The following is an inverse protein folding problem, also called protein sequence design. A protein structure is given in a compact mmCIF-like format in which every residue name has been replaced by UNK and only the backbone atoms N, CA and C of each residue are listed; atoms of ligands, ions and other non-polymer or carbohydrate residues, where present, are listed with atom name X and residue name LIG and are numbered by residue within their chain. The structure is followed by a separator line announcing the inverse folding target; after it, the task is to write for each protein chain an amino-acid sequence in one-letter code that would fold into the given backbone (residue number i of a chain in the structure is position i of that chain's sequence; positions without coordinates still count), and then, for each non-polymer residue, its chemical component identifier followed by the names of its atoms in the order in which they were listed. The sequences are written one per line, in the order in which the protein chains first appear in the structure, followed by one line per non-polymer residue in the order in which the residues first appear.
data_IF_660320860028
#
_entry.id   IF_660320860028
#
_cell.length_a   1.000
_cell.length_b   1.000
_cell.length_c   1.000
_cell.angle_alpha   90.00
_cell.angle_beta   90.00
_cell.angle_gamma   90.00
#
_symmetry.space_group_name_H-M   'P 1'
#
loop_
_entity.id
_entity.type
_entity.pdbx_description
1 polymer ?
#
# COMPACT_ATOMS: atom_id res chain seq x y z
N UNK A 1 15.35 11.29 11.84
CA UNK A 1 14.30 11.31 10.54
C UNK A 1 15.35 10.99 9.55
N UNK A 2 15.63 12.06 9.03
CA UNK A 2 16.51 11.99 7.69
C UNK A 2 17.66 10.28 7.61
N UNK A 3 18.62 10.24 9.05
CA UNK A 3 19.59 9.37 8.94
C UNK A 3 19.21 8.06 9.01
N UNK A 4 18.05 7.64 9.73
CA UNK A 4 17.06 6.29 10.18
C UNK A 4 16.62 6.17 8.98
N UNK A 5 15.83 7.07 8.06
CA UNK A 5 15.58 6.72 6.37
C UNK A 5 16.33 6.19 5.43
N UNK A 6 17.49 7.58 5.57
CA UNK A 6 18.53 6.54 4.54
C UNK A 6 19.49 5.18 5.24
N UNK A 7 19.00 5.15 6.17
CA UNK A 7 19.86 4.16 7.10
C UNK A 7 18.40 2.46 6.80
N UNK A 8 17.80 3.03 6.14
CA UNK A 8 16.32 2.19 6.03
C UNK A 8 16.08 1.33 7.39
N UNK A 9 16.43 2.00 8.21
CA UNK A 9 15.68 1.04 9.65
C UNK A 9 14.19 1.61 9.95
N UNK A 10 14.03 2.72 9.16
CA UNK A 10 12.00 2.74 9.63
C UNK A 10 11.35 1.63 8.43
N UNK A 11 12.00 1.09 7.17
CA UNK A 11 11.51 0.06 6.89
C UNK A 11 11.45 -1.28 7.27
N UNK A 12 12.93 -1.34 8.12
CA UNK A 12 12.97 -2.67 9.29
C UNK A 12 11.78 -2.58 9.90
N UNK A 13 11.53 -1.38 10.64
CA UNK A 13 11.00 -1.51 12.19
C UNK A 13 9.27 -1.84 11.64
N UNK A 14 8.79 -1.31 10.53
CA UNK A 14 7.49 -1.85 9.64
C UNK A 14 7.52 -3.22 9.57
N UNK A 15 8.67 -3.86 8.94
CA UNK A 15 8.54 -5.43 8.76
C UNK A 15 8.50 -5.92 9.52
N UNK A 16 8.81 -5.99 10.93
CA UNK A 16 8.72 -6.24 11.92
C UNK A 16 7.56 -6.40 12.44
N UNK A 17 6.66 -5.22 12.95
CA UNK A 17 5.79 -4.87 13.30
C UNK A 17 4.93 -5.42 12.54
N UNK A 18 4.71 -5.79 11.02
CA UNK A 18 4.05 -6.68 9.90
C UNK A 18 4.23 -8.00 10.30
N UNK A 19 5.11 -8.30 10.47
CA UNK A 19 5.58 -9.96 10.58
C UNK A 19 4.77 -10.02 12.15
N UNK A 20 5.38 -9.15 12.92
CA UNK A 20 4.64 -9.48 14.64
C UNK A 20 3.14 -9.72 14.22
N UNK A 21 2.11 -8.83 13.89
CA UNK A 21 1.28 -8.63 13.61
C UNK A 21 0.29 -9.69 12.86
N UNK A 22 1.15 -10.30 12.11
CA UNK A 22 0.99 -11.37 11.33
C UNK A 22 0.76 -12.54 11.57
N UNK A 23 1.94 -12.85 12.88
CA UNK A 23 2.03 -14.29 13.62
C UNK A 23 1.09 -14.65 14.87
N UNK A 24 0.56 -12.69 15.00
CA UNK A 24 -0.48 -12.64 16.11
C UNK A 24 -1.92 -13.04 15.66
N UNK A 25 -2.35 -13.27 14.49
CA UNK A 25 -3.52 -13.78 13.54
C UNK A 25 -3.27 -14.91 13.01
N UNK A 26 -2.59 -16.07 13.44
CA UNK A 26 -2.48 -17.34 12.94
C UNK A 26 -1.83 -17.36 11.49
N UNK A 27 -1.21 -16.42 11.14
CA UNK A 27 -0.49 -16.60 9.53
C UNK A 27 0.55 -16.28 9.81
N UNK A 28 1.56 -17.15 8.69
CA UNK A 28 3.23 -17.05 8.22
C UNK A 28 3.69 -15.49 8.18
N UNK A 29 4.55 -15.13 8.88
CA UNK A 29 5.01 -13.55 9.41
C UNK A 29 5.61 -13.03 8.36
N UNK A 30 5.53 -13.87 7.11
CA UNK A 30 6.34 -13.02 5.85
C UNK A 30 4.65 -13.37 4.75
N UNK A 31 4.93 -12.19 3.96
CA UNK A 31 3.76 -12.73 3.17
C UNK A 31 3.75 -12.69 1.33
N UNK A 32 3.29 -13.93 1.30
CA UNK A 32 3.65 -14.50 -0.26
C UNK A 32 2.65 -13.65 -1.19
N UNK A 33 1.44 -13.08 -0.77
CA UNK A 33 0.62 -12.08 -1.81
C UNK A 33 0.52 -11.01 -1.04
N UNK A 34 0.35 -9.98 -2.11
CA UNK A 34 0.25 -8.46 -2.22
C UNK A 34 -0.55 -8.50 -3.14
N UNK A 35 -1.12 -6.49 -2.60
CA UNK A 35 -2.12 -5.44 -4.07
C UNK A 35 -1.37 -4.50 -3.68
N UNK A 36 -1.25 -3.73 -5.19
CA UNK A 36 -0.67 -2.72 -5.21
C UNK A 36 -1.55 -1.77 -5.86
N UNK A 37 -2.10 -0.60 -5.27
CA UNK A 37 -2.42 0.52 -5.68
C UNK A 37 -2.30 1.71 -5.89
N UNK A 38 -2.33 3.19 -6.42
CA UNK A 38 -1.94 4.24 -6.31
C UNK A 38 -2.83 5.08 -6.11
N UNK A 39 -2.70 6.45 -5.24
CA UNK A 39 -2.95 7.68 -4.71
C UNK A 39 -2.26 8.94 -5.15
N UNK A 40 -2.86 9.85 -5.60
CA UNK A 40 -2.85 10.81 -6.45
C UNK A 40 -3.13 11.83 -5.53
N UNK A 41 -2.37 13.32 -4.91
CA UNK A 41 -2.37 13.86 -3.66
C UNK A 41 -1.88 15.37 -4.45
N UNK A 42 -2.36 16.28 -4.01
CA UNK A 42 -2.36 17.62 -3.92
C UNK A 42 -1.05 17.77 -3.34
N UNK A 43 0.15 18.35 -4.10
CA UNK A 43 1.56 19.34 -2.88
C UNK A 43 0.92 20.62 -2.87
N UNK A 44 1.59 20.66 -1.73
CA UNK A 44 1.87 22.18 -1.32
C UNK A 44 2.76 22.98 -2.60
N UNK A 45 2.55 24.85 -2.57
CA UNK A 45 3.71 25.51 -3.23
C UNK A 45 4.72 25.08 -2.80
N UNK A 46 5.35 24.86 -1.89
CA UNK A 46 6.60 24.86 -1.78
C UNK A 46 7.91 23.21 -1.53
N UNK A 47 6.63 22.31 -2.43
CA UNK A 47 7.08 21.22 -3.11
C UNK A 47 7.32 21.78 -4.63
N UNK A 48 8.68 21.51 -4.82
CA UNK A 48 9.47 22.01 -6.63
C UNK A 48 8.50 21.10 -7.51
N UNK A 49 8.40 22.10 -8.58
CA UNK A 49 8.16 21.44 -9.74
C UNK A 49 8.57 20.03 -10.39
N UNK A 50 9.95 19.95 -10.09
CA UNK A 50 10.94 19.28 -10.47
C UNK A 50 10.41 17.48 -10.23
N UNK A 51 9.29 17.77 -8.69
CA UNK A 51 9.20 16.42 -8.07
C UNK A 51 7.60 16.09 -8.03
N UNK A 52 6.63 17.07 -8.79
CA UNK A 52 5.24 17.14 -8.48
C UNK A 52 4.96 16.78 -10.31
N UNK A 53 3.64 16.62 -10.51
CA UNK A 53 3.16 16.35 -11.69
C UNK A 53 1.83 16.69 -11.81
N UNK A 54 1.58 16.50 -12.86
CA UNK A 54 -0.21 17.15 -13.33
C UNK A 54 -0.70 15.58 -13.90
N UNK A 55 -1.65 15.05 -12.59
CA UNK A 55 -2.63 14.04 -13.06
C UNK A 55 -3.96 14.45 -13.76
N UNK A 56 -3.94 14.01 -15.01
CA UNK A 56 -4.89 14.74 -15.96
C UNK A 56 -6.32 13.85 -15.55
N UNK A 57 -6.19 12.64 -14.98
CA UNK A 57 -7.61 12.06 -14.78
C UNK A 57 -8.26 12.36 -13.50
N UNK A 58 -7.34 13.02 -12.53
CA UNK A 58 -7.67 12.99 -11.45
C UNK A 58 -7.99 14.78 -11.23
N UNK A 59 -7.38 15.72 -12.13
CA UNK A 59 -6.84 17.00 -11.96
C UNK A 59 -6.48 17.27 -10.96
N UNK A 60 -5.12 16.75 -10.89
CA UNK A 60 -4.04 16.71 -9.60
C UNK A 60 -3.02 17.31 -10.01
N UNK A 61 -2.38 18.20 -9.36
CA UNK A 61 -1.19 19.14 -9.20
C UNK A 61 -0.35 18.13 -8.17
N UNK A 62 0.44 17.41 -8.20
CA UNK A 62 0.91 16.85 -7.06
C UNK A 62 1.83 16.07 -7.26
N UNK A 63 1.72 14.80 -6.58
CA UNK A 63 2.63 13.39 -5.87
C UNK A 63 1.46 12.41 -6.12
N UNK A 64 2.03 11.37 -6.09
CA UNK A 64 1.18 9.91 -6.32
C UNK A 64 2.15 8.80 -5.68
N UNK A 65 1.34 8.40 -4.61
CA UNK A 65 1.98 7.25 -3.54
C UNK A 65 0.82 6.40 -4.45
N UNK A 66 2.21 5.02 -4.52
CA UNK A 66 2.36 3.83 -4.71
C UNK A 66 2.60 2.81 -3.29
N UNK A 67 1.41 2.03 -2.76
CA UNK A 67 1.25 1.97 -1.78
C UNK A 67 1.63 -0.06 -2.31
N UNK A 68 2.01 -0.84 -1.99
CA UNK A 68 2.03 -2.21 -1.86
C UNK A 68 1.81 -3.00 -0.56
N UNK A 69 0.62 -3.53 -0.20
CA UNK A 69 0.48 -4.24 0.99
C UNK A 69 0.18 -5.61 0.99
N UNK A 70 0.06 -6.19 1.82
CA UNK A 70 -0.42 -8.07 2.28
C UNK A 70 -1.92 -8.18 2.25
N UNK A 71 -2.63 -9.15 2.41
CA UNK A 71 -3.84 -9.26 2.29
C UNK A 71 -4.63 -9.16 3.28
N UNK A 72 -4.25 -8.66 4.30
CA UNK A 72 -4.71 -7.74 5.46
C UNK A 72 -4.31 -6.78 5.61
N UNK A 73 -3.69 -5.71 4.43
CA UNK A 73 -3.73 -4.43 4.41
C UNK A 73 -2.35 -3.50 5.28
N UNK A 74 -1.47 -4.81 5.80
CA UNK A 74 -0.34 -4.15 6.21
C UNK A 74 0.68 -3.48 5.08
N UNK A 75 1.23 -2.33 4.77
CA UNK A 75 1.63 -2.00 4.34
C UNK A 75 3.67 -2.45 4.30
N UNK A 76 3.89 -2.72 2.90
CA UNK A 76 5.25 -3.27 3.01
C UNK A 76 6.19 -2.83 2.40
N UNK A 77 5.74 -1.55 1.06
CA UNK A 77 6.09 -0.25 0.68
C UNK A 77 5.62 0.70 -0.01
N UNK A 78 6.50 1.75 0.12
CA UNK A 78 5.47 3.18 -0.13
C UNK A 78 6.86 3.71 -1.46
N UNK A 79 6.05 3.79 -2.16
CA UNK A 79 6.74 5.00 -3.23
C UNK A 79 6.37 5.70 -3.86
N UNK A 80 6.62 6.79 -3.85
CA UNK A 80 5.97 8.39 -3.99
C UNK A 80 6.79 9.01 -5.40
N UNK A 81 6.11 9.58 -6.41
CA UNK A 81 6.44 9.83 -7.68
C UNK A 81 5.66 11.02 -8.05
N UNK A 82 5.85 11.62 -9.04
CA UNK A 82 5.57 13.00 -9.82
C UNK A 82 3.93 12.51 -10.07
N UNK A 83 2.99 12.81 -10.30
CA UNK A 83 1.11 12.04 -10.55
C UNK A 83 1.19 12.35 -11.75
N UNK A 84 1.83 12.69 -12.95
CA UNK A 84 1.42 12.89 -14.67
C UNK A 84 2.45 11.21 -14.76
N UNK A 85 3.61 10.67 -13.47
CA UNK A 85 4.27 9.57 -13.72
C UNK A 85 2.98 8.11 -13.92
N UNK A 86 3.09 7.27 -14.91
CA UNK A 86 1.96 6.09 -15.54
C UNK A 86 2.06 5.12 -14.39
N UNK A 87 0.87 4.44 -13.76
CA UNK A 87 0.94 3.56 -13.08
C UNK A 87 2.22 2.00 -13.51
N UNK A 88 1.61 1.79 -14.34
CA UNK A 88 2.75 0.87 -15.04
C UNK A 88 3.90 1.26 -14.65
N UNK A 89 4.64 2.02 -15.17
CA UNK A 89 6.06 3.00 -15.47
C UNK A 89 6.49 2.74 -13.84
N UNK A 90 6.04 3.21 -12.55
CA UNK A 90 6.55 3.34 -11.32
C UNK A 90 6.38 1.92 -11.34
N UNK A 91 5.15 0.86 -11.30
CA UNK A 91 4.93 -0.64 -10.72
C UNK A 91 6.19 -1.16 -11.03
N UNK A 92 7.25 -0.79 -12.15
CA UNK A 92 7.96 -1.65 -12.64
C UNK A 92 9.55 -1.22 -11.21
N UNK A 93 9.45 -0.14 -10.82
CA UNK A 93 10.01 0.16 -9.92
C UNK A 93 10.11 -0.55 -9.04
N UNK A 94 8.70 -0.33 -8.05
CA UNK A 94 8.11 -0.73 -7.01
C UNK A 94 8.33 -2.37 -7.04
N UNK A 95 7.77 -2.99 -7.86
CA UNK A 95 7.58 -4.89 -7.79
C UNK A 95 9.27 -5.34 -8.38
N UNK A 96 10.29 -4.24 -8.79
CA UNK A 96 11.79 -4.58 -8.47
C UNK A 96 12.80 -4.68 -7.17
N UNK A 97 12.01 -3.26 -6.33
CA UNK A 97 12.16 -2.91 -4.70
C UNK A 97 11.63 -4.40 -4.01
N UNK A 98 10.37 -4.39 -4.17
CA UNK A 98 9.27 -5.11 -3.47
C UNK A 98 10.19 -6.46 -3.44
N UNK A 99 10.90 -6.60 -5.05
CA UNK A 99 11.45 -8.45 -5.00
C UNK A 99 12.94 -8.50 -4.53
N UNK A 100 13.96 -7.53 -4.66
CA UNK A 100 14.86 -7.44 -3.18
C UNK A 100 14.62 -7.30 -2.11
N UNK A 101 13.51 -6.75 -1.40
CA UNK A 101 12.93 -6.82 -0.10
C UNK A 101 12.58 -7.90 0.80
N UNK A 102 11.47 -8.55 -0.16
CA UNK A 102 10.79 -9.59 -0.08
C UNK A 102 10.72 -10.75 -0.60
N UNK A 103 11.63 -11.42 -1.38
CA UNK A 103 11.54 -12.66 -1.91
C UNK A 103 11.02 -14.12 -1.89
N UNK A 104 9.76 -13.54 -0.77
CA UNK A 104 9.27 -14.49 -0.83
C UNK A 104 7.62 -14.74 -1.34
N UNK A 105 7.40 -12.89 -2.11
CA UNK A 105 6.34 -12.51 -3.17
C UNK A 105 6.14 -13.37 -4.31
N UNK A 106 5.07 -13.83 -4.32
CA UNK A 106 5.33 -14.37 -6.04
C UNK A 106 4.01 -13.78 -6.56
N UNK A 107 2.53 -13.68 -5.56
CA UNK A 107 1.23 -12.62 -6.52
C UNK A 107 1.50 -11.11 -6.01
N UNK A 108 0.87 -10.54 -7.37
CA UNK A 108 0.31 -9.18 -6.72
C UNK A 108 -0.55 -8.98 -7.81
N UNK A 109 -1.75 -8.74 -7.03
CA UNK A 109 -2.63 -8.24 -7.47
C UNK A 109 -2.91 -7.19 -7.75
N UNK A 110 -3.67 -6.10 -8.97
CA UNK A 110 -3.26 -4.89 -9.05
C UNK A 110 -4.73 -4.29 -9.98
N UNK A 111 -4.52 -2.98 -10.72
CA UNK A 111 -6.00 -2.63 -11.16
C UNK A 111 -5.81 -2.76 -12.51
N UNK A 112 -6.48 -2.50 -13.32
CA UNK A 112 -6.18 -2.88 -14.82
C UNK A 112 -5.28 -1.54 -15.51
N UNK A 113 -5.09 -0.70 -14.52
CA UNK A 113 -4.22 0.25 -15.21
C UNK A 113 -2.48 -0.57 -15.08
N UNK A 114 -2.63 -1.68 -14.58
CA UNK A 114 -0.73 -2.13 -14.31
C UNK A 114 -1.05 -3.59 -15.25
N UNK A 115 -2.01 -3.37 -16.77
CA UNK A 115 -1.72 -4.73 -17.16
C UNK A 115 -0.75 -4.46 -18.85
N UNK A 116 -0.80 -4.65 -19.21
CA UNK A 116 -0.07 -4.81 -20.57
C UNK A 116 1.35 -5.74 -20.48
N UNK A 117 2.38 -4.40 -20.95
CA UNK A 117 3.69 -5.09 -20.85
C UNK A 117 4.29 -4.77 -19.49
N UNK A 118 4.06 -4.34 -18.58
CA UNK A 118 4.59 -4.69 -16.97
C UNK A 118 4.12 -6.03 -16.35
N UNK A 119 2.75 -6.54 -16.91
CA UNK A 119 2.44 -8.49 -16.76
C UNK A 119 3.65 -9.10 -17.09
N UNK A 120 4.06 -9.36 -18.54
CA UNK A 120 5.24 -10.22 -19.03
C UNK A 120 6.49 -9.68 -18.19
N UNK A 121 6.69 -8.49 -18.23
CA UNK A 121 8.45 -7.76 -17.51
C UNK A 121 8.63 -8.57 -16.13
N UNK A 122 7.00 -8.32 -15.27
CA UNK A 122 7.22 -8.98 -14.10
C UNK A 122 7.65 -10.22 -14.03
N UNK A 123 6.94 -11.32 -14.74
CA UNK A 123 6.90 -12.92 -14.51
C UNK A 123 8.55 -12.77 -15.15
N UNK A 124 9.01 -12.73 -16.60
CA UNK A 124 10.49 -12.57 -16.74
C UNK A 124 11.61 -11.91 -15.85
N UNK A 125 11.24 -11.12 -15.19
CA UNK A 125 12.66 -10.25 -14.60
C UNK A 125 12.52 -11.23 -13.12
N UNK A 126 11.34 -10.97 -12.38
CA UNK A 126 11.45 -11.30 -11.22
C UNK A 126 10.37 -12.36 -10.47
N UNK A 127 10.02 -13.15 -11.51
CA UNK A 127 8.89 -14.53 -11.34
C UNK A 127 8.07 -13.99 -10.42
N UNK A 128 7.12 -13.22 -10.19
CA UNK A 128 6.35 -12.31 -10.14
C UNK A 128 4.94 -12.49 -11.13
N UNK A 129 3.50 -12.88 -10.31
CA UNK A 129 2.37 -13.13 -11.21
C UNK A 129 1.98 -11.78 -10.70
N UNK A 130 1.66 -10.82 -11.85
CA UNK A 130 0.69 -9.83 -11.36
C UNK A 130 -1.01 -10.44 -12.19
N UNK A 131 -1.45 -10.14 -11.26
CA UNK A 131 -2.67 -10.50 -11.42
C UNK A 131 -3.74 -9.26 -11.85
N UNK A 132 -3.58 -8.01 -12.67
CA UNK A 132 -4.91 -7.06 -12.86
C UNK A 132 -5.93 -7.42 -12.84
N UNK A 133 -6.76 -7.33 -12.11
CA UNK A 133 -8.57 -6.94 -11.36
C UNK A 133 -9.23 -5.71 -11.99
N UNK A 134 -10.12 -6.28 -13.73
CA UNK A 134 -10.96 -5.33 -14.06
C UNK A 134 -12.19 -6.03 -13.61
N UNK A 135 -13.13 -4.59 -13.86
CA UNK A 135 -14.29 -4.80 -13.54
C UNK A 135 -14.79 -5.98 -14.72
N UNK A 136 -15.63 -6.81 -14.31
CA UNK A 136 -16.68 -7.39 -15.92
C UNK A 136 -17.08 -6.87 -16.44
N UNK A 137 -17.07 -7.05 -17.84
CA UNK A 137 -17.42 -6.28 -18.95
C UNK A 137 -19.37 -6.07 -18.80
N UNK A 138 -19.85 -7.29 -18.40
CA UNK A 138 -21.55 -7.32 -17.69
C UNK A 138 -22.14 -7.04 -16.85
N UNK A 139 -21.37 -6.08 -15.67
CA UNK A 139 -21.72 -6.26 -14.98
C UNK A 139 -22.56 -4.51 -14.73
N UNK A 140 -23.70 -4.54 -14.32
CA UNK A 140 -24.00 -3.26 -13.69
C UNK A 140 -23.96 -2.59 -12.59
N UNK A 141 -24.10 -1.29 -12.17
CA UNK A 141 -24.17 -1.04 -11.08
C UNK A 141 -22.28 -1.32 -10.29
N UNK A 142 -22.69 -1.17 -8.84
CA UNK A 142 -21.62 -1.14 -8.14
C UNK A 142 -21.16 -2.79 -8.20
N UNK A 143 -19.76 -3.15 -8.06
CA UNK A 143 -19.29 -4.56 -8.12
C UNK A 143 -18.22 -4.49 -7.28
N UNK A 144 -18.19 -5.31 -6.16
CA UNK A 144 -16.94 -5.38 -5.29
C UNK A 144 -15.91 -5.99 -6.13
N UNK A 145 -15.03 -5.49 -6.83
CA UNK A 145 -13.43 -6.27 -6.69
C UNK A 145 -12.45 -6.89 -5.83
N UNK A 146 -13.10 -8.19 -6.02
CA UNK A 146 -12.35 -9.15 -4.90
C UNK A 146 -10.47 -8.40 -4.54
N UNK A 147 -10.54 -7.97 -3.68
CA UNK A 147 -8.84 -7.89 -2.86
C UNK A 147 -8.47 -6.58 -3.29
N UNK A 148 -8.76 -5.86 -4.07
CA UNK A 148 -8.55 -4.68 -4.07
C UNK A 148 -8.75 -3.50 -3.43
N UNK A 149 -10.24 -3.58 -2.76
CA UNK A 149 -10.19 -3.00 -1.72
C UNK A 149 -9.83 -2.72 -0.89
N UNK A 150 -8.19 -4.12 -0.54
CA UNK A 150 -7.82 -3.78 0.67
C UNK A 150 -6.45 -3.00 0.71
N UNK A 151 -5.81 -2.44 -0.44
CA UNK A 151 -4.72 -1.42 -0.39
C UNK A 151 -5.52 -0.20 -0.28
N UNK A 152 -6.70 0.12 -0.92
CA UNK A 152 -8.01 1.41 -1.12
C UNK A 152 -7.90 2.01 0.45
N UNK A 153 -8.41 0.59 1.46
CA UNK A 153 -8.79 0.80 2.64
C UNK A 153 -7.35 1.65 3.81
N UNK A 154 -6.41 0.77 2.60
CA UNK A 154 -4.82 0.71 3.63
C UNK A 154 -4.95 2.45 3.27
N UNK A 155 -4.99 2.66 1.83
CA UNK A 155 -4.68 4.24 1.93
C UNK A 155 -5.46 5.65 2.59
N UNK A 156 -6.83 4.73 2.66
CA UNK A 156 -8.00 5.58 4.00
C UNK A 156 -7.57 5.26 5.22
N UNK A 157 -6.83 4.55 5.34
CA UNK A 157 -6.27 4.11 6.89
C UNK A 157 -5.08 4.96 6.97
N UNK A 158 -3.96 5.22 6.24
CA UNK A 158 -2.55 6.48 5.84
C UNK A 158 -3.61 8.22 5.99
N UNK A 159 -4.89 8.50 5.58
CA UNK A 159 -5.27 9.44 5.31
C UNK A 159 -5.60 9.85 6.78
N UNK A 160 -5.93 9.07 7.73
CA UNK A 160 -6.40 9.29 9.36
C UNK A 160 -4.96 9.89 9.96
N UNK A 161 -3.76 10.00 9.37
CA UNK A 161 -2.72 11.14 9.92
C UNK A 161 -3.05 12.05 8.46
N UNK A 162 -4.22 13.08 9.12
CA UNK A 162 -4.13 13.98 8.52
C UNK A 162 -3.35 15.10 7.92
N UNK A 163 -2.08 15.33 7.90
CA UNK A 163 -0.86 15.28 7.53
C UNK A 163 -0.18 14.82 5.91
N UNK A 164 -0.88 13.73 6.00
CA UNK A 164 -1.30 13.11 4.51
C UNK A 164 -2.36 14.01 3.72
N UNK A 165 -3.30 14.74 3.97
CA UNK A 165 -4.30 15.22 3.01
C UNK A 165 -3.45 15.79 1.68
N UNK A 166 -2.55 16.16 2.32
CA UNK A 166 -1.58 17.28 0.82
C UNK A 166 -0.32 17.07 1.31
N UNK A 167 0.25 16.65 0.26
CA UNK A 167 1.64 16.46 0.46
C UNK A 167 2.69 17.95 0.75
N UNK A 168 3.50 18.54 1.62
CA UNK A 168 4.47 19.34 1.72
C UNK A 168 5.78 19.14 1.89
N UNK A 169 6.07 18.06 1.63
CA UNK A 169 7.38 17.15 1.71
C UNK A 169 8.46 17.76 0.84
N UNK A 170 9.32 18.58 1.11
CA UNK A 170 10.17 18.82 -0.23
C UNK A 170 10.79 17.76 -1.20
N UNK A 171 11.51 16.94 -0.37
CA UNK A 171 11.97 15.48 -0.64
C UNK A 171 10.86 14.38 -0.48
N UNK A 172 10.76 13.79 -1.86
CA UNK A 172 10.19 12.73 -2.01
C UNK A 172 10.49 11.62 -0.80
N UNK A 173 11.21 11.32 -0.61
CA UNK A 173 12.13 10.43 0.61
C UNK A 173 10.99 10.68 2.39
N UNK A 174 11.23 11.51 2.36
CA UNK A 174 10.56 12.89 3.22
C UNK A 174 8.83 11.88 3.42
N UNK A 175 8.38 12.45 2.26
CA UNK A 175 6.53 11.79 2.14
C UNK A 175 6.74 10.10 2.26
N UNK A 176 7.45 9.57 1.81
CA UNK A 176 7.92 7.80 1.81
C UNK A 176 8.00 7.43 3.69
N UNK A 177 8.61 8.22 4.02
CA UNK A 177 8.97 7.83 5.58
C UNK A 177 8.11 8.22 6.29
N UNK A 178 7.09 9.30 6.31
CA UNK A 178 6.37 9.56 7.18
C UNK A 178 5.07 8.89 6.47
N UNK A 179 4.56 8.53 5.49
CA UNK A 179 3.38 7.36 5.21
C UNK A 179 3.93 6.09 5.71
N UNK A 180 5.27 5.89 5.81
CA UNK A 180 5.75 4.81 6.88
C UNK A 180 5.70 4.85 8.12
N UNK A 181 5.77 5.96 8.99
CA UNK A 181 5.35 6.62 9.84
C UNK A 181 3.93 6.27 10.62
N UNK A 182 3.07 6.54 9.09
CA UNK A 182 1.47 6.79 9.77
C UNK A 182 1.08 4.80 9.95
N UNK A 183 2.07 3.98 9.09
CA UNK A 183 1.83 2.96 8.97
C UNK A 183 2.60 2.21 10.33
N UNK A 184 3.71 2.46 10.50
CA UNK A 184 4.45 1.77 11.81
C UNK A 184 2.99 2.45 13.21
N UNK A 185 2.48 3.70 13.06
CA UNK A 185 1.71 4.28 14.53
C UNK A 185 0.31 3.58 14.27
N UNK A 186 0.09 2.87 13.11
CA UNK A 186 -1.48 1.74 13.39
C UNK A 186 -1.11 0.60 13.50
N UNK A 187 0.45 0.06 13.10
CA UNK A 187 0.54 -1.29 13.65
C UNK A 187 0.71 -1.49 15.20
N UNK A 188 1.69 -0.54 15.86
CA UNK A 188 1.84 -0.39 16.93
C UNK A 188 0.53 -0.24 17.43
N UNK A 189 -0.49 0.14 17.47
CA UNK A 189 -1.85 0.53 18.35
C UNK A 189 -2.88 -0.62 18.12
N UNK A 190 -2.41 -1.52 16.84
CA UNK A 190 -3.22 -2.51 16.75
C UNK A 190 -2.93 -3.79 17.40
N UNK A 191 -1.21 -3.65 17.77
CA UNK A 191 -0.88 -4.34 19.16
C UNK A 191 -1.11 -4.06 20.09
N UNK A 192 -0.68 -2.67 20.57
CA UNK A 192 -1.14 -2.40 22.16
C UNK A 192 -2.89 -2.78 22.63
N UNK A 193 -3.93 -2.39 21.29
CA UNK A 193 -5.01 -2.59 21.55
C UNK A 193 -5.21 -4.12 21.86
N UNK A 194 -4.49 -4.96 21.92
CA UNK A 194 -4.60 -6.92 22.43
C UNK A 194 -4.76 -6.67 23.88
N UNK A 195 -5.06 -6.08 24.81
CA UNK A 195 -5.60 -5.37 26.30
C UNK A 195 -6.82 -5.16 25.84
N UNK A 196 -7.09 -4.86 25.09
CA UNK A 196 -8.97 -4.02 25.37
C UNK A 196 -9.75 -5.71 25.28
N UNK A 197 -10.63 -6.03 26.10
CA UNK A 197 -11.65 -7.04 25.88
C UNK A 197 -12.94 -6.70 25.34
N UNK A 198 -12.89 -7.96 24.09
CA UNK A 198 -14.54 -7.26 23.34
C UNK A 198 -15.64 -6.72 24.44
N UNK A 199 -16.05 -5.78 24.50
CA UNK A 199 -16.77 -5.14 25.09
C UNK A 199 -18.54 -5.74 24.36
N UNK A 200 -17.99 -6.56 23.62
CA UNK A 200 -19.51 -7.14 23.23
C UNK A 200 -19.76 -8.78 23.23
N UNK A 201 -20.48 -9.33 23.83
CA UNK A 201 -20.84 -10.52 23.97
C UNK A 201 -21.31 -11.25 22.68
N UNK A 202 -20.43 -12.11 22.17
CA UNK A 202 -20.97 -12.92 20.82
C UNK A 202 -22.15 -13.18 21.12
N UNK A 203 -23.70 -13.05 20.68
CA UNK A 203 -24.36 -14.35 21.17
C UNK A 203 -24.31 -15.01 20.37
N UNK A 204 -23.69 -16.24 20.86
CA UNK A 204 -24.14 -17.79 20.13
C UNK A 204 -25.52 -17.95 20.23
N UNK A 205 -25.81 -18.27 18.88
CA UNK A 205 -27.34 -18.87 18.48
C UNK A 205 -27.59 -19.83 18.99
N UNK A 206 -28.85 -20.12 19.45
CA UNK A 206 -29.34 -21.25 19.85
C UNK A 206 -29.17 -22.66 18.89
N UNK A 207 -28.25 -23.51 19.70
CA UNK A 207 -28.14 -24.93 18.90
C UNK A 207 -29.65 -25.69 19.29
N UNK A 208 -30.65 -25.66 18.61
CA UNK A 208 -32.00 -26.54 18.42
C UNK A 208 -31.02 -27.89 18.39
N UNK A 209 -31.67 -28.71 19.57
CA UNK A 209 -31.62 -29.96 19.45
C UNK A 209 -33.02 -31.03 18.86
#
# INVERSE_FOLDING_TARGET
MARWAAAGIIGQIRDQLASRIRRDIGKGPRAVATVIDSQSVKAAETVSKATRGYDAGKKINGRKRHLVVDTRGLPLMVMVTPADLHDAAAAKEVLFRLRLMHPEITIVWADSAYAGKLVGWAKQHLNLTIKPVSRPKDASGFVVLPRRWVVERSLAWMMHARRHARDYERLIQHSETLITWAAITLMTRRLARKGATPSWPRNHAPTDV
#
